data_IF_364217626468
#
_entry.id   IF_364217626468
#
_cell.length_a   1.000
_cell.length_b   1.000
_cell.length_c   1.000
_cell.angle_alpha   90.00
_cell.angle_beta   90.00
_cell.angle_gamma   90.00
#
_symmetry.space_group_name_H-M   'P 1'
#
loop_
_entity.id
_entity.type
_entity.pdbx_description
1 polymer ?
#
# COMPACT_ATOMS: atom_id res chain seq x y z
N UNK A 1 4.89 12.38 17.71
CA UNK A 1 4.29 12.08 16.56
C UNK A 1 3.89 13.86 16.16
N UNK A 2 3.81 13.88 14.86
CA UNK A 2 3.70 15.08 14.76
C UNK A 2 2.27 15.23 13.75
N UNK A 3 1.32 14.05 13.81
CA UNK A 3 0.07 14.09 13.34
C UNK A 3 -0.35 12.91 12.58
N UNK A 4 -1.57 13.12 11.55
CA UNK A 4 -1.58 11.55 10.66
C UNK A 4 -1.21 12.08 9.53
N UNK A 5 -0.73 11.12 8.28
CA UNK A 5 -0.37 11.43 7.03
C UNK A 5 -1.64 12.12 6.03
N UNK A 6 -1.07 12.39 5.00
CA UNK A 6 -2.26 13.30 4.39
C UNK A 6 -2.26 12.27 3.09
N UNK A 7 -3.71 12.01 3.39
CA UNK A 7 -4.02 10.86 2.89
C UNK A 7 -5.06 10.99 1.43
N UNK A 8 -4.90 12.02 0.67
CA UNK A 8 -5.28 12.68 -1.07
C UNK A 8 -6.98 13.57 -0.51
N UNK A 9 -7.50 12.56 0.67
CA UNK A 9 -8.94 13.31 0.48
C UNK A 9 -8.89 13.84 2.04
N UNK A 10 -10.46 14.55 2.11
CA UNK A 10 -11.00 15.19 3.20
C UNK A 10 -9.94 15.75 4.14
N UNK A 11 -9.18 16.97 3.22
CA UNK A 11 -8.04 17.31 4.12
C UNK A 11 -8.37 18.56 4.01
N UNK A 12 -7.77 19.82 5.00
CA UNK A 12 -7.77 21.04 4.58
C UNK A 12 -6.53 21.71 4.96
N UNK A 13 -6.00 22.19 3.90
CA UNK A 13 -4.59 22.72 4.09
C UNK A 13 -4.24 24.44 4.06
N UNK A 14 -3.78 25.03 4.82
CA UNK A 14 -3.80 26.41 4.69
C UNK A 14 -2.78 26.65 3.40
N UNK A 15 -3.37 27.55 2.96
CA UNK A 15 -2.44 28.07 1.82
C UNK A 15 -1.11 28.65 1.84
N UNK A 16 -0.53 28.82 2.86
CA UNK A 16 0.81 29.22 3.68
C UNK A 16 1.50 27.76 3.70
N UNK A 17 1.03 26.83 3.63
CA UNK A 17 1.59 25.42 4.19
C UNK A 17 1.99 24.97 2.59
N UNK A 18 0.88 24.74 2.04
CA UNK A 18 0.87 25.00 0.23
C UNK A 18 2.29 25.46 -0.53
N UNK A 19 2.69 26.47 0.29
CA UNK A 19 3.33 27.54 -0.56
C UNK A 19 4.94 27.06 0.03
N UNK A 20 5.06 26.56 0.76
CA UNK A 20 6.20 25.93 1.62
C UNK A 20 6.61 26.64 2.74
N UNK A 21 5.86 27.57 3.03
CA UNK A 21 6.59 28.11 4.64
C UNK A 21 6.45 27.57 5.87
N UNK A 22 7.56 27.42 6.34
CA UNK A 22 7.68 26.49 7.74
C UNK A 22 6.82 27.43 8.72
N UNK A 23 6.57 26.63 9.65
CA UNK A 23 6.04 27.30 11.02
C UNK A 23 6.91 28.45 11.71
N UNK A 24 8.13 28.34 11.48
CA UNK A 24 8.93 29.16 12.27
C UNK A 24 9.54 30.58 11.63
N UNK A 25 9.31 30.35 10.65
CA UNK A 25 9.68 31.29 9.40
C UNK A 25 8.79 32.49 9.52
N UNK A 26 9.12 33.79 9.82
CA UNK A 26 8.42 35.10 9.26
C UNK A 26 8.86 35.37 8.10
N UNK A 27 8.31 35.70 7.06
CA UNK A 27 8.77 36.33 5.84
C UNK A 27 8.58 37.67 6.13
N UNK A 28 9.54 38.44 6.28
CA UNK A 28 9.43 40.01 5.62
C UNK A 28 9.05 40.48 4.35
N UNK A 29 8.31 41.63 4.15
CA UNK A 29 8.21 41.93 2.82
C UNK A 29 9.03 42.65 2.00
N UNK A 30 10.78 42.55 2.68
CA UNK A 30 11.91 43.26 1.67
C UNK A 30 12.65 42.05 1.58
N UNK A 31 12.54 40.94 2.36
CA UNK A 31 13.59 39.54 2.37
C UNK A 31 12.92 38.62 0.61
N UNK A 32 11.74 38.78 0.14
CA UNK A 32 11.82 37.95 -0.95
C UNK A 32 11.92 38.93 -2.27
N UNK A 33 13.19 39.04 -2.45
CA UNK A 33 13.07 39.38 -4.29
C UNK A 33 12.56 40.13 -4.61
N UNK A 34 11.96 40.15 -6.34
CA UNK A 34 10.67 39.62 -7.12
C UNK A 34 11.32 38.41 -8.19
N UNK A 35 12.71 38.64 -8.42
CA UNK A 35 13.13 37.69 -9.05
C UNK A 35 12.87 36.22 -8.26
N UNK A 36 13.38 36.03 -6.94
CA UNK A 36 13.34 35.22 -6.23
C UNK A 36 11.21 34.44 -6.16
N UNK A 37 11.00 35.43 -6.13
CA UNK A 37 9.83 35.25 -6.10
C UNK A 37 9.08 34.53 -7.31
N UNK A 38 9.70 35.22 -8.72
CA UNK A 38 9.19 34.81 -9.64
C UNK A 38 9.87 32.86 -10.07
N UNK A 39 11.18 33.11 -9.93
CA UNK A 39 11.76 31.66 -9.65
C UNK A 39 11.13 31.05 -8.86
N UNK A 40 10.09 30.87 -7.74
CA UNK A 40 8.85 30.27 -6.89
C UNK A 40 7.73 30.09 -7.16
N UNK A 41 7.24 30.54 -8.21
CA UNK A 41 5.38 30.65 -8.09
C UNK A 41 5.66 31.08 -9.41
N UNK A 42 6.50 31.30 -10.15
CA UNK A 42 6.11 31.83 -11.82
C UNK A 42 5.82 33.19 -12.58
N UNK A 43 6.11 33.24 -13.90
CA UNK A 43 6.26 34.59 -14.44
C UNK A 43 4.93 35.41 -13.97
N UNK A 44 3.87 34.77 -13.46
CA UNK A 44 2.42 35.79 -13.21
C UNK A 44 3.15 36.82 -11.84
N UNK A 45 3.06 38.18 -12.17
CA UNK A 45 2.99 38.95 -11.10
C UNK A 45 2.48 38.90 -10.48
N UNK A 46 1.32 38.89 -11.02
CA UNK A 46 -0.43 39.46 -10.07
C UNK A 46 -0.22 37.83 -9.36
N UNK A 47 -0.09 36.65 -9.59
CA UNK A 47 0.07 35.85 -8.57
C UNK A 47 1.10 35.68 -7.43
N UNK A 48 2.42 35.99 -8.06
CA UNK A 48 3.68 35.81 -6.90
C UNK A 48 3.52 36.86 -6.06
N UNK A 49 2.92 37.98 -6.67
CA UNK A 49 2.43 38.84 -5.41
C UNK A 49 1.42 38.58 -4.53
N UNK A 50 0.53 37.84 -5.23
CA UNK A 50 -0.45 37.24 -4.31
C UNK A 50 -0.37 36.33 -3.15
N UNK A 51 0.66 35.60 -3.81
CA UNK A 51 1.61 34.57 -2.70
C UNK A 51 1.90 35.36 -1.78
N UNK A 52 3.70 36.26 -2.06
CA UNK A 52 3.83 36.64 -1.25
C UNK A 52 3.23 37.58 -0.09
N UNK A 53 1.54 38.42 -0.37
CA UNK A 53 0.91 38.59 0.76
C UNK A 53 0.83 37.88 1.18
N UNK A 54 0.23 36.27 0.97
CA UNK A 54 -0.02 35.20 1.86
C UNK A 54 0.99 35.08 3.10
N UNK A 55 2.24 35.19 2.45
CA UNK A 55 3.40 34.43 2.96
C UNK A 55 3.66 35.64 3.93
N UNK A 56 3.74 36.63 3.99
CA UNK A 56 3.96 37.98 4.67
C UNK A 56 2.71 37.75 5.90
N UNK A 57 1.51 37.31 5.91
CA UNK A 57 0.61 37.59 6.88
C UNK A 57 -0.04 38.80 7.13
N UNK A 58 0.22 39.79 6.05
CA UNK A 58 -0.03 41.29 6.14
C UNK A 58 -1.67 41.47 5.75
N UNK A 59 -2.55 41.41 7.16
CA UNK A 59 -3.88 42.32 6.85
C UNK A 59 -3.89 43.08 6.06
N UNK A 60 -3.61 43.66 4.88
CA UNK A 60 -3.97 44.55 4.27
C UNK A 60 -5.09 43.91 3.42
N UNK A 61 -6.35 44.81 4.11
CA UNK A 61 -7.21 44.64 2.95
C UNK A 61 -7.18 44.30 1.52
N UNK A 62 -7.77 42.94 0.86
CA UNK A 62 -7.08 42.99 -0.70
C UNK A 62 -7.80 44.36 -1.35
N UNK A 63 -7.33 45.61 -1.10
CA UNK A 63 -7.43 46.15 -2.59
C UNK A 63 -7.92 45.48 -3.79
N UNK A 64 -8.90 44.74 -3.99
CA UNK A 64 -9.36 44.86 -5.30
C UNK A 64 -9.93 46.10 -5.79
N UNK A 65 -9.32 46.60 -7.35
CA UNK A 65 -10.03 46.44 -8.26
C UNK A 65 -9.25 46.87 -9.49
N UNK A 66 -8.46 45.12 -9.21
CA UNK A 66 -7.48 45.00 -10.80
C UNK A 66 -9.30 43.64 -11.41
N UNK A 67 -9.72 44.51 -12.46
CA UNK A 67 -10.90 44.35 -13.23
C UNK A 67 -10.77 43.01 -13.52
N UNK A 68 -12.19 42.23 -13.96
CA UNK A 68 -12.03 40.63 -14.08
C UNK A 68 -11.50 40.30 -15.31
N UNK A 69 -11.42 41.17 -15.86
CA UNK A 69 -10.57 40.74 -17.26
C UNK A 69 -8.70 40.49 -17.05
N UNK A 70 -8.55 41.55 -16.16
CA UNK A 70 -6.96 41.36 -16.09
C UNK A 70 -6.98 40.22 -14.84
N UNK A 71 -7.86 39.60 -14.23
CA UNK A 71 -7.70 38.61 -12.80
C UNK A 71 -7.59 37.55 -13.92
N UNK A 72 -8.99 37.06 -15.11
CA UNK A 72 -8.42 36.14 -15.89
C UNK A 72 -8.01 36.06 -16.56
N UNK A 73 -6.97 37.11 -17.53
CA UNK A 73 -5.70 36.91 -17.63
C UNK A 73 -4.77 36.56 -16.96
N UNK A 74 -4.29 36.80 -15.84
CA UNK A 74 -3.45 36.10 -14.88
C UNK A 74 -3.55 34.40 -14.54
N UNK A 75 -5.13 34.45 -14.40
CA UNK A 75 -5.73 32.79 -14.73
C UNK A 75 -5.35 32.33 -15.70
N UNK A 76 -5.56 32.71 -17.06
CA UNK A 76 -5.21 31.95 -18.26
C UNK A 76 -3.66 32.07 -18.14
N UNK A 77 -2.72 32.43 -18.15
CA UNK A 77 -1.18 32.64 -18.11
C UNK A 77 -1.38 31.31 -16.54
N UNK A 78 -1.56 31.33 -15.62
CA UNK A 78 -1.13 30.40 -14.54
C UNK A 78 -1.46 28.77 -15.05
N UNK A 79 -2.35 28.58 -15.98
CA UNK A 79 -3.21 27.58 -16.13
C UNK A 79 -2.46 26.74 -17.46
N UNK A 80 -1.48 27.86 -18.02
CA UNK A 80 -0.61 27.37 -18.96
C UNK A 80 0.02 25.87 -18.69
N UNK A 81 0.18 25.08 -19.29
CA UNK A 81 0.78 23.84 -19.79
C UNK A 81 2.53 24.18 -19.23
N UNK A 82 3.16 25.26 -19.64
CA UNK A 82 4.74 25.34 -19.54
C UNK A 82 5.03 26.49 -18.33
N UNK A 83 3.68 26.89 -17.89
CA UNK A 83 3.83 27.89 -16.40
C UNK A 83 4.94 27.11 -15.41
N UNK A 84 4.98 26.11 -15.10
CA UNK A 84 5.77 25.70 -14.04
C UNK A 84 7.53 25.26 -14.69
N UNK A 85 7.41 25.17 -15.85
CA UNK A 85 8.94 25.29 -16.11
C UNK A 85 9.89 26.04 -15.89
N UNK A 86 11.03 25.62 -14.81
CA UNK A 86 11.76 26.47 -14.46
C UNK A 86 11.10 26.65 -13.18
N UNK A 87 10.58 26.33 -13.10
CA UNK A 87 9.94 27.38 -11.36
C UNK A 87 10.00 25.96 -10.01
N UNK A 88 9.72 26.66 -9.25
CA UNK A 88 9.74 25.45 -7.64
C UNK A 88 8.67 24.78 -7.55
N UNK A 89 7.17 25.18 -8.81
CA UNK A 89 6.42 24.08 -8.76
C UNK A 89 6.79 22.42 -8.83
N UNK A 90 5.89 22.08 -7.64
CA UNK A 90 6.11 20.27 -7.79
C UNK A 90 7.52 20.08 -6.93
N UNK A 91 8.21 20.60 -6.56
CA UNK A 91 9.74 20.18 -6.27
C UNK A 91 9.73 21.21 -4.83
N UNK A 92 9.37 22.60 -4.73
CA UNK A 92 8.94 23.29 -3.18
C UNK A 92 7.80 23.43 -3.10
N UNK A 93 6.73 23.43 -3.72
CA UNK A 93 5.70 24.32 -3.75
C UNK A 93 4.85 23.42 -3.90
N UNK A 94 3.78 23.51 -3.32
CA UNK A 94 1.99 22.62 -4.12
C UNK A 94 2.36 21.13 -3.68
N UNK A 95 1.29 20.48 -4.50
CA UNK A 95 2.06 18.92 -4.40
C UNK A 95 3.37 18.26 -4.53
N UNK A 96 3.82 18.10 -4.29
CA UNK A 96 5.19 17.63 -4.41
C UNK A 96 5.30 15.73 -5.29
N UNK A 97 5.78 16.41 -6.37
CA UNK A 97 6.38 15.41 -7.84
C UNK A 97 7.04 14.53 -7.51
N UNK A 98 7.06 13.48 -8.51
CA UNK A 98 8.03 12.48 -8.07
C UNK A 98 7.65 10.64 -7.94
N UNK A 99 6.00 10.81 -7.24
CA UNK A 99 5.59 9.60 -6.32
C UNK A 99 3.98 9.38 -7.45
N UNK A 100 3.74 7.83 -7.13
CA UNK A 100 2.63 7.67 -7.29
C UNK A 100 1.29 7.65 -6.09
N UNK A 101 2.17 8.27 -5.60
CA UNK A 101 1.23 8.27 -4.13
C UNK A 101 1.93 9.97 -3.59
N UNK A 102 1.59 10.93 -4.49
CA UNK A 102 2.27 12.02 -3.80
C UNK A 102 1.38 13.02 -3.00
N UNK A 103 0.12 12.12 -2.36
CA UNK A 103 -0.61 12.93 -1.36
C UNK A 103 0.37 12.43 0.11
N UNK A 104 1.25 11.18 -0.04
CA UNK A 104 2.03 10.73 1.26
C UNK A 104 3.10 11.30 0.91
N UNK A 105 3.62 11.88 -0.03
CA UNK A 105 4.87 12.20 -0.10
C UNK A 105 4.77 14.20 0.27
N UNK A 106 3.89 14.73 -0.24
CA UNK A 106 3.51 15.67 0.29
C UNK A 106 3.37 15.92 1.50
N UNK A 107 2.58 15.12 2.05
CA UNK A 107 2.19 14.83 3.80
C UNK A 107 3.77 14.63 4.59
N UNK A 108 4.56 14.10 4.21
CA UNK A 108 6.23 13.87 4.74
C UNK A 108 6.84 15.18 4.54
N UNK A 109 6.70 15.88 3.31
CA UNK A 109 7.23 17.08 2.75
C UNK A 109 6.99 18.44 4.43
N UNK A 110 5.74 18.32 4.22
CA UNK A 110 5.19 19.37 5.24
C UNK A 110 5.61 18.59 6.31
N UNK A 111 5.10 17.86 7.18
CA UNK A 111 5.89 17.30 8.27
C UNK A 111 7.38 17.71 8.45
N UNK A 112 8.41 17.67 7.56
CA UNK A 112 9.41 17.83 7.38
C UNK A 112 10.10 19.17 7.34
N UNK A 113 9.16 20.32 7.51
CA UNK A 113 9.36 21.54 7.16
C UNK A 113 8.85 21.62 9.00
N UNK A 114 8.22 20.93 9.85
CA UNK A 114 7.90 21.11 11.15
C UNK A 114 6.68 21.66 11.57
N UNK A 115 5.34 21.68 10.34
CA UNK A 115 4.28 21.42 10.72
C UNK A 115 3.47 20.19 11.42
N UNK A 116 2.61 20.36 11.87
CA UNK A 116 1.75 19.54 12.56
C UNK A 116 0.40 19.07 12.04
N UNK A 117 -0.28 17.73 11.96
CA UNK A 117 -1.74 17.75 11.37
C UNK A 117 -2.34 17.25 12.33
N UNK A 118 -3.81 17.37 12.46
CA UNK A 118 -4.90 17.39 12.95
C UNK A 118 -5.52 16.09 12.59
N UNK A 119 -6.39 14.92 13.23
CA UNK A 119 -7.42 14.08 12.58
C UNK A 119 -8.75 14.37 13.50
N UNK A 120 -9.49 14.48 12.59
CA UNK A 120 -11.08 14.93 13.20
C UNK A 120 -11.93 13.90 12.70
N UNK A 121 -12.57 13.75 13.69
CA UNK A 121 -13.50 12.11 13.70
C UNK A 121 -15.18 13.23 14.07
N UNK A 122 -16.12 13.87 13.29
CA UNK A 122 -17.19 14.19 13.33
C UNK A 122 -17.94 12.93 13.31
N UNK A 123 -18.92 12.71 14.21
CA UNK A 123 -20.41 12.09 14.20
C UNK A 123 -21.65 13.25 13.40
N UNK A 124 -22.15 12.70 12.56
CA UNK A 124 -21.66 11.80 11.21
C UNK A 124 -20.76 12.27 10.44
N UNK A 125 -19.98 11.43 9.70
CA UNK A 125 -18.79 11.58 9.05
C UNK A 125 -19.16 12.65 8.18
N UNK A 126 -18.23 13.17 7.68
CA UNK A 126 -18.48 14.28 6.90
C UNK A 126 -18.13 14.37 5.81
N UNK A 127 -16.94 13.44 5.51
CA UNK A 127 -16.93 13.18 4.17
C UNK A 127 -17.39 10.94 3.92
N UNK A 128 -18.04 11.03 2.72
CA UNK A 128 -18.64 9.81 2.21
C UNK A 128 -17.58 9.65 0.89
N UNK A 129 -17.41 8.45 0.21
CA UNK A 129 -16.84 8.38 -0.72
C UNK A 129 -17.21 6.66 -1.37
N UNK A 130 -17.51 6.00 -2.46
CA UNK A 130 -17.30 5.28 -2.92
C UNK A 130 -16.50 4.55 -3.06
N UNK A 131 -16.38 3.33 -2.38
CA UNK A 131 -14.98 2.26 -2.08
C UNK A 131 -15.30 1.85 -3.45
N UNK A 132 -13.91 0.64 -3.71
CA UNK A 132 -13.83 0.07 -4.99
C UNK A 132 -14.70 -1.08 -4.78
N UNK A 133 -15.81 -1.59 -5.71
CA UNK A 133 -16.70 -2.18 -6.32
C UNK A 133 -16.38 -3.61 -6.33
N UNK A 134 -15.29 -4.13 -7.16
CA UNK A 134 -14.81 -5.26 -7.49
C UNK A 134 -13.26 -5.53 -6.70
N UNK A 135 -12.80 -6.63 -6.12
CA UNK A 135 -11.38 -7.11 -5.94
C UNK A 135 -10.26 -6.96 -6.24
N UNK A 136 -10.36 -7.12 -8.45
CA UNK A 136 -8.99 -6.50 -9.18
C UNK A 136 -9.18 -5.08 -8.49
N UNK A 137 -10.30 -4.40 -8.72
CA UNK A 137 -9.85 -3.11 -8.43
C UNK A 137 -9.29 -2.45 -7.33
N UNK A 138 -9.51 -3.23 -6.42
CA UNK A 138 -9.11 -3.22 -5.27
C UNK A 138 -7.34 -3.58 -5.03
N UNK A 139 -7.15 -4.66 -6.00
CA UNK A 139 -5.52 -5.02 -5.89
C UNK A 139 -4.86 -3.94 -6.84
N UNK A 140 -5.58 -3.85 -7.78
CA UNK A 140 -4.60 -2.84 -8.57
C UNK A 140 -4.03 -1.46 -7.65
N UNK A 141 -5.41 -0.73 -7.31
CA UNK A 141 -5.07 0.02 -6.11
C UNK A 141 -4.17 -0.01 -5.16
N UNK A 142 -4.02 -1.03 -4.58
CA UNK A 142 -3.15 -1.33 -3.56
C UNK A 142 -1.74 -1.75 -4.26
N UNK A 143 -1.56 -2.22 -5.65
CA UNK A 143 -0.12 -1.98 -6.20
C UNK A 143 0.03 -0.52 -6.48
N UNK A 144 -0.80 0.17 -6.99
CA UNK A 144 -0.19 1.25 -7.38
C UNK A 144 0.23 2.43 -5.74
N UNK A 145 -0.79 2.09 -4.73
CA UNK A 145 -0.06 2.91 -3.47
C UNK A 145 1.36 1.92 -3.17
N UNK A 146 1.39 0.36 -3.42
CA UNK A 146 2.78 0.23 -2.37
C UNK A 146 4.21 0.29 -3.35
N UNK A 147 3.74 0.58 -4.79
CA UNK A 147 4.76 1.33 -6.00
C UNK A 147 4.94 2.43 -5.80
N UNK A 148 3.91 3.36 -5.40
CA UNK A 148 4.23 4.95 -4.60
C UNK A 148 4.80 5.05 -3.45
N UNK A 149 4.71 4.26 -2.56
CA UNK A 149 5.34 4.21 -0.89
C UNK A 149 6.82 3.83 -1.23
N UNK A 150 7.21 2.82 -2.36
CA UNK A 150 8.77 2.36 -2.47
C UNK A 150 9.77 3.49 -3.15
N UNK A 151 8.75 3.63 -4.51
CA UNK A 151 9.88 5.43 -4.89
C UNK A 151 9.68 6.49 -3.78
N UNK A 152 8.89 6.80 -2.63
CA UNK A 152 9.53 7.80 -1.15
C UNK A 152 10.30 7.23 -0.79
N UNK A 153 9.88 5.47 -0.28
CA UNK A 153 11.30 5.12 0.61
C UNK A 153 12.66 5.22 -0.10
N UNK A 154 12.73 4.90 -1.64
CA UNK A 154 14.23 5.19 -2.17
C UNK A 154 14.61 6.30 -2.85
N UNK A 155 13.49 7.17 -2.67
CA UNK A 155 13.88 8.85 -2.94
C UNK A 155 14.52 9.51 -2.21
N UNK A 156 15.48 10.34 -2.71
CA UNK A 156 15.98 11.81 -2.13
C UNK A 156 14.98 12.23 -0.80
N UNK A 157 13.97 12.17 -0.98
CA UNK A 157 12.46 12.66 0.32
C UNK A 157 12.08 12.06 1.20
N UNK A 158 13.15 10.31 1.25
CA UNK A 158 12.68 9.15 1.50
C UNK A 158 12.73 10.13 3.53
N UNK A 159 11.95 9.22 4.60
CA UNK A 159 11.59 9.67 5.78
C UNK A 159 12.90 10.06 6.65
N UNK A 160 13.90 8.84 6.37
CA UNK A 160 15.20 9.36 6.91
C UNK A 160 16.31 9.89 6.72
N UNK A 161 16.26 10.89 5.68
CA UNK A 161 16.72 11.68 5.22
C UNK A 161 16.23 13.15 5.45
N UNK A 162 14.90 13.26 5.57
CA UNK A 162 13.72 13.86 5.75
C UNK A 162 14.10 14.18 7.20
N UNK A 163 14.35 13.11 8.56
CA UNK A 163 14.51 13.13 9.86
C UNK A 163 15.75 13.79 9.85
N UNK A 164 16.50 13.67 9.11
CA UNK A 164 18.66 14.38 9.42
C UNK A 164 18.42 15.34 8.80
N UNK A 165 17.80 16.08 7.51
CA UNK A 165 17.80 17.38 7.12
C UNK A 165 16.78 18.11 7.94
N UNK A 166 15.89 17.82 8.21
CA UNK A 166 14.40 18.52 8.49
C UNK A 166 14.14 18.79 9.82
N UNK A 167 12.39 18.92 10.16
CA UNK A 167 12.23 18.97 11.66
C UNK A 167 10.98 18.13 11.81
N UNK A 168 11.00 16.78 11.12
CA UNK A 168 10.56 15.75 11.51
C UNK A 168 10.79 14.88 13.07
N UNK A 169 10.08 14.99 13.22
CA UNK A 169 10.34 13.84 14.94
C UNK A 169 10.66 12.82 14.30
N UNK A 170 11.27 11.79 15.62
CA UNK A 170 11.69 10.38 15.03
C UNK A 170 10.29 9.46 15.02
N UNK A 171 9.69 9.61 15.74
CA UNK A 171 8.07 9.24 16.44
C UNK A 171 7.30 8.77 14.74
N UNK A 172 7.41 10.38 14.07
CA UNK A 172 7.01 10.61 12.84
C UNK A 172 7.81 10.26 11.85
N UNK A 173 8.58 9.80 12.04
CA UNK A 173 9.34 9.11 11.46
C UNK A 173 9.82 7.78 10.74
N UNK A 174 9.47 6.93 12.32
CA UNK A 174 8.89 5.84 12.31
C UNK A 174 7.53 5.24 11.79
N UNK A 175 6.98 6.23 11.99
CA UNK A 175 5.26 5.86 11.45
C UNK A 175 5.64 5.70 9.98
N UNK A 176 5.96 7.45 9.08
CA UNK A 176 6.17 7.12 7.76
C UNK A 176 7.28 5.58 6.77
N UNK A 177 8.15 5.48 7.36
CA UNK A 177 8.91 4.04 7.20
C UNK A 177 8.16 2.72 7.35
N UNK A 178 7.40 2.65 8.44
CA UNK A 178 6.12 1.76 8.48
C UNK A 178 5.31 1.78 7.38
N UNK A 179 4.32 2.52 6.96
CA UNK A 179 3.49 2.41 5.94
C UNK A 179 4.34 2.64 4.28
N UNK A 180 5.40 3.11 4.07
CA UNK A 180 6.35 3.00 3.08
C UNK A 180 6.65 1.39 2.70
N UNK A 181 6.95 0.62 4.21
CA UNK A 181 7.71 -0.82 3.77
C UNK A 181 7.06 -1.94 3.32
N UNK A 182 5.35 -1.02 3.08
CA UNK A 182 4.45 -2.02 2.06
C UNK A 182 5.10 -3.45 1.69
N UNK A 183 5.65 -2.67 0.49
CA UNK A 183 6.83 -3.51 -1.08
C UNK A 183 7.53 -4.05 -0.72
N UNK A 184 8.66 -3.85 0.45
CA UNK A 184 9.60 -4.73 0.88
C UNK A 184 9.20 -5.73 1.70
N UNK A 185 7.94 -5.50 2.86
CA UNK A 185 7.41 -6.47 3.58
C UNK A 185 7.04 -7.71 2.67
N UNK A 186 6.59 -7.45 1.24
CA UNK A 186 5.97 -8.73 0.29
C UNK A 186 7.17 -9.70 0.11
N UNK A 187 8.15 -9.50 0.50
CA UNK A 187 9.22 -10.68 0.11
C UNK A 187 8.93 -11.45 1.13
N UNK A 188 9.44 -11.29 2.71
CA UNK A 188 9.46 -11.97 3.57
C UNK A 188 8.09 -13.08 3.69
N UNK A 189 6.88 -11.91 3.95
CA UNK A 189 5.29 -12.38 3.78
C UNK A 189 5.55 -13.68 2.66
N UNK A 190 6.44 -13.43 1.38
CA UNK A 190 6.17 -14.55 0.44
C UNK A 190 7.13 -15.45 0.68
N UNK A 191 8.57 -15.50 1.53
CA UNK A 191 9.22 -16.67 1.94
C UNK A 191 8.31 -17.40 2.76
N UNK A 192 7.60 -16.51 3.85
CA UNK A 192 7.12 -17.24 4.89
C UNK A 192 5.97 -18.22 4.69
N UNK A 193 5.43 -18.00 3.85
CA UNK A 193 3.88 -18.45 2.86
C UNK A 193 4.51 -19.89 2.19
N UNK A 194 5.62 -19.70 1.44
CA UNK A 194 6.37 -20.53 0.84
C UNK A 194 6.63 -21.89 1.85
N UNK A 195 7.28 -21.53 2.66
CA UNK A 195 7.70 -22.49 3.93
C UNK A 195 7.63 -23.46 4.25
N UNK A 196 6.31 -23.83 4.95
CA UNK A 196 5.80 -24.69 5.15
C UNK A 196 5.69 -25.69 4.04
N UNK A 197 5.14 -25.22 2.92
CA UNK A 197 4.94 -26.48 1.89
C UNK A 197 6.60 -26.31 1.42
N UNK A 198 7.17 -25.81 1.58
CA UNK A 198 8.85 -26.62 0.87
C UNK A 198 9.02 -27.39 2.68
N UNK A 199 8.82 -27.08 3.24
CA UNK A 199 9.31 -28.36 4.49
C UNK A 199 8.84 -29.22 5.15
N UNK A 200 7.40 -29.30 4.27
CA UNK A 200 6.19 -30.85 4.01
C UNK A 200 6.82 -31.18 2.57
N UNK A 201 7.24 -30.72 1.47
CA UNK A 201 8.24 -31.44 0.21
C UNK A 201 9.10 -31.82 0.58
N UNK A 202 9.98 -31.03 1.17
CA UNK A 202 11.30 -31.56 1.22
C UNK A 202 12.06 -32.81 2.63
N UNK A 203 10.73 -33.19 3.48
CA UNK A 203 10.57 -33.41 4.64
C UNK A 203 11.38 -33.03 5.77
N UNK A 204 11.81 -31.94 5.97
CA UNK A 204 12.45 -30.74 6.63
C UNK A 204 11.79 -30.30 7.79
N UNK A 205 11.87 -29.29 8.69
CA UNK A 205 10.95 -29.00 9.39
C UNK A 205 11.58 -27.96 10.19
N UNK A 206 11.17 -26.64 10.59
CA UNK A 206 11.54 -25.17 11.26
C UNK A 206 10.16 -24.85 12.47
N UNK A 207 9.90 -26.06 12.45
CA UNK A 207 9.11 -25.85 13.91
C UNK A 207 8.79 -27.17 15.01
N UNK A 208 9.19 -27.11 16.55
CA UNK A 208 9.46 -27.65 17.31
C UNK A 208 9.02 -29.17 17.34
N UNK A 209 9.10 -30.19 17.58
CA UNK A 209 8.02 -31.59 17.21
C UNK A 209 6.68 -31.97 18.67
N UNK A 210 6.13 -32.06 18.46
CA UNK A 210 5.04 -32.14 19.42
C UNK A 210 5.60 -32.85 20.30
N UNK A 211 6.45 -33.64 20.83
CA UNK A 211 6.65 -34.23 21.91
C UNK A 211 7.67 -32.63 22.96
N UNK A 212 8.36 -32.24 22.05
CA UNK A 212 9.55 -31.12 22.44
C UNK A 212 8.49 -30.28 23.55
N UNK A 213 8.80 -29.55 24.25
CA UNK A 213 8.02 -29.13 25.47
C UNK A 213 7.97 -27.17 24.92
N UNK A 214 8.89 -26.71 23.94
CA UNK A 214 9.39 -25.98 23.20
C UNK A 214 8.01 -25.32 21.92
N UNK A 215 7.39 -26.64 21.50
CA UNK A 215 6.03 -26.03 21.08
C UNK A 215 5.35 -25.21 21.55
N UNK A 216 5.14 -25.10 22.47
CA UNK A 216 4.61 -24.03 23.25
C UNK A 216 4.82 -22.52 23.31
N UNK A 217 6.05 -22.23 22.85
CA UNK A 217 6.19 -20.66 22.34
C UNK A 217 5.77 -20.59 21.06
N UNK A 218 5.90 -21.31 19.84
CA UNK A 218 5.20 -20.92 18.39
C UNK A 218 3.40 -20.81 19.40
N UNK A 219 2.74 -21.77 19.83
CA UNK A 219 1.69 -22.26 19.76
C UNK A 219 0.98 -20.83 20.83
N UNK A 220 1.34 -20.14 21.84
CA UNK A 220 1.44 -19.18 22.95
C UNK A 220 1.44 -17.88 21.77
N UNK A 221 2.49 -17.21 21.09
CA UNK A 221 2.77 -16.53 20.00
C UNK A 221 1.17 -16.50 19.37
N UNK A 222 1.12 -17.40 18.40
CA UNK A 222 -0.18 -17.24 17.79
C UNK A 222 -1.46 -17.26 18.49
N UNK A 223 -1.78 -17.91 19.02
CA UNK A 223 -2.95 -17.68 19.94
C UNK A 223 -2.97 -16.04 20.70
N UNK A 224 -2.02 -15.32 21.63
CA UNK A 224 -1.64 -14.15 21.57
C UNK A 224 -2.39 -12.79 20.96
N UNK A 225 -1.61 -13.26 19.83
CA UNK A 225 -1.90 -12.34 18.35
C UNK A 225 -2.82 -12.36 17.99
N UNK A 226 -3.80 -13.35 17.65
CA UNK A 226 -5.32 -13.77 17.32
C UNK A 226 -6.28 -13.27 18.03
N UNK A 227 -5.85 -13.20 19.19
CA UNK A 227 -7.18 -13.00 20.82
C UNK A 227 -6.73 -11.82 20.52
N UNK A 228 -5.42 -11.02 20.68
CA UNK A 228 -5.22 -9.31 20.96
C UNK A 228 -5.91 -8.93 19.90
N UNK A 229 -5.55 -9.10 18.25
CA UNK A 229 -6.40 -8.55 16.89
C UNK A 229 -7.34 -8.73 17.05
N UNK A 230 -8.26 -9.84 17.58
CA UNK A 230 -9.43 -9.78 17.96
C UNK A 230 -9.87 -8.82 18.55
N UNK A 231 -9.55 -8.79 20.00
CA UNK A 231 -10.06 -8.17 21.36
C UNK A 231 -10.05 -6.40 20.88
N UNK A 232 -9.27 -6.55 19.72
CA UNK A 232 -9.07 -4.81 19.17
C UNK A 232 -10.35 -4.31 18.07
N UNK A 233 -10.66 -5.20 17.48
CA UNK A 233 -11.49 -5.31 16.57
C UNK A 233 -13.16 -5.05 17.13
N UNK A 234 -12.83 -5.68 18.28
CA UNK A 234 -14.13 -5.96 19.13
C UNK A 234 -14.32 -4.56 19.82
N UNK A 235 -13.21 -3.94 20.28
CA UNK A 235 -13.15 -2.92 21.71
C UNK A 235 -13.75 -1.44 20.58
N UNK A 236 -12.87 -1.64 19.30
CA UNK A 236 -13.65 -0.36 18.37
C UNK A 236 -15.26 -0.97 17.61
N UNK A 237 -15.59 -1.57 18.06
CA UNK A 237 -17.28 -2.15 17.70
C UNK A 237 -17.36 -2.67 16.28
N UNK A 238 -16.13 -3.49 15.80
CA UNK A 238 -16.53 -4.01 14.18
C UNK A 238 -16.78 -5.42 14.63
N UNK A 239 -17.01 -5.92 13.54
CA UNK A 239 -17.56 -7.38 13.59
C UNK A 239 -16.73 -8.33 13.49
N UNK A 240 -16.53 -9.90 13.98
CA UNK A 240 -15.57 -10.68 13.77
C UNK A 240 -15.68 -10.96 12.46
N UNK A 241 -16.66 -10.67 11.40
CA UNK A 241 -16.59 -11.02 9.57
C UNK A 241 -15.38 -9.79 9.46
N UNK A 242 -15.49 -8.96 9.74
CA UNK A 242 -14.68 -7.53 9.24
C UNK A 242 -13.46 -8.09 9.78
N UNK A 243 -12.94 -8.33 10.89
CA UNK A 243 -11.74 -9.13 11.54
C UNK A 243 -11.27 -10.26 10.46
N UNK A 244 -11.85 -11.08 10.35
CA UNK A 244 -11.24 -12.18 9.61
C UNK A 244 -11.35 -11.69 7.71
N UNK A 245 -12.06 -11.24 7.47
CA UNK A 245 -12.11 -10.22 6.29
C UNK A 245 -10.79 -9.69 6.57
N UNK A 246 -10.04 -9.08 7.19
CA UNK A 246 -8.89 -8.20 6.89
C UNK A 246 -7.92 -9.04 7.63
N UNK A 247 -7.82 -10.35 7.93
CA UNK A 247 -6.70 -11.61 8.12
C UNK A 247 -7.22 -11.94 6.74
N UNK A 248 -7.34 -12.69 6.23
CA UNK A 248 -7.55 -13.33 4.94
C UNK A 248 -6.45 -11.93 3.68
N UNK A 249 -7.25 -10.90 4.05
CA UNK A 249 -6.92 -9.62 2.94
C UNK A 249 -5.79 -9.45 3.67
N UNK A 250 -4.88 -8.91 4.61
CA UNK A 250 -3.37 -8.46 5.66
C UNK A 250 -2.60 -10.10 4.52
N UNK A 251 -2.93 -11.15 4.18
CA UNK A 251 -2.19 -12.50 3.76
C UNK A 251 -1.72 -11.71 1.83
N UNK A 252 -2.94 -12.00 1.74
CA UNK A 252 -3.45 -11.77 0.31
C UNK A 252 -2.92 -10.78 -0.70
N UNK A 253 -3.05 -9.74 -0.04
CA UNK A 253 -2.37 -8.56 -0.45
C UNK A 253 -0.76 -8.30 -0.95
N UNK A 254 -0.24 -8.66 0.36
CA UNK A 254 0.93 -8.47 0.33
C UNK A 254 2.06 -9.72 -0.58
N UNK A 255 1.43 -10.31 -0.77
CA UNK A 255 1.69 -11.93 -1.87
C UNK A 255 1.47 -11.59 -2.99
N UNK A 256 0.66 -10.65 -3.33
CA UNK A 256 0.38 -10.40 -4.40
C UNK A 256 0.45 -8.83 -5.14
N UNK A 257 -0.66 -7.87 -4.61
CA UNK A 257 -0.29 -6.77 -5.48
C UNK A 257 1.04 -5.69 -4.60
N UNK A 258 1.10 -5.76 -3.24
CA UNK A 258 2.65 -5.52 -3.00
C UNK A 258 3.80 -5.86 -3.44
N UNK A 259 3.85 -7.08 -3.65
CA UNK A 259 4.93 -7.71 -4.62
C UNK A 259 5.46 -7.19 -5.57
N UNK A 260 3.97 -7.07 -6.54
CA UNK A 260 4.12 -6.87 -8.10
C UNK A 260 4.55 -5.18 -7.84
N UNK A 261 3.93 -4.64 -7.24
CA UNK A 261 4.18 -2.87 -6.82
C UNK A 261 5.54 -2.93 -6.08
N UNK A 262 6.37 -3.97 -5.62
CA UNK A 262 7.83 -4.05 -5.16
C UNK A 262 8.41 -4.31 -6.63
N UNK A 263 8.48 -4.88 -7.23
CA UNK A 263 9.24 -5.61 -8.45
C UNK A 263 8.66 -3.87 -9.67
N UNK A 264 7.63 -3.47 -10.00
CA UNK A 264 7.72 -2.32 -10.64
C UNK A 264 8.74 -1.44 -9.82
N UNK A 265 8.73 -1.14 -8.96
CA UNK A 265 9.30 -0.11 -7.86
C UNK A 265 10.62 -0.23 -8.45
N UNK A 266 11.11 -1.50 -8.37
CA UNK A 266 12.71 -1.66 -8.40
C UNK A 266 12.99 -1.48 -9.91
N UNK A 267 12.45 -1.80 -10.91
CA UNK A 267 12.84 -1.99 -12.52
C UNK A 267 12.67 -0.28 -12.98
N UNK A 268 11.76 0.51 -11.86
CA UNK A 268 11.76 1.84 -12.35
C UNK A 268 13.34 2.71 -11.55
N UNK A 269 13.33 2.43 -10.23
CA UNK A 269 14.27 2.89 -9.98
C UNK A 269 15.66 2.36 -10.39
N UNK A 270 15.75 1.57 -11.41
CA UNK A 270 17.20 0.68 -12.00
C UNK A 270 16.81 1.64 -13.57
N UNK A 271 15.41 2.40 -13.53
CA UNK A 271 16.12 2.67 -15.04
C UNK A 271 15.28 1.48 -15.71
N UNK A 272 14.47 0.53 -15.55
CA UNK A 272 14.24 -0.36 -16.85
C UNK A 272 12.40 -0.42 -16.80
N UNK A 273 12.40 0.75 -16.26
CA UNK A 273 10.67 1.01 -17.09
C UNK A 273 10.00 2.19 -16.53
N UNK A 274 9.51 2.74 -17.48
CA UNK A 274 8.95 3.83 -17.62
C UNK A 274 7.54 4.01 -16.97
N UNK A 275 6.91 5.05 -16.89
CA UNK A 275 5.55 4.78 -15.77
C UNK A 275 4.48 5.18 -16.12
N UNK A 276 3.76 3.81 -16.38
CA UNK A 276 2.09 3.71 -16.48
C UNK A 276 1.54 3.58 -15.26
N UNK A 277 1.20 5.21 -15.14
CA UNK A 277 -0.19 4.80 -14.42
C UNK A 277 -1.19 3.79 -15.06
N UNK A 278 -1.48 2.71 -14.20
CA UNK A 278 -2.38 1.96 -14.34
C UNK A 278 -4.08 2.79 -13.61
N UNK A 279 -4.09 3.51 -14.59
CA UNK A 279 -5.65 3.88 -13.96
C UNK A 279 -6.65 2.99 -13.52
N UNK A 280 -6.62 3.22 -12.85
CA UNK A 280 -8.11 2.75 -11.50
C UNK A 280 -9.33 2.96 -12.38
N UNK A 281 -9.45 1.86 -13.17
CA UNK A 281 -11.31 1.92 -13.99
C UNK A 281 -12.07 2.47 -12.73
N UNK A 282 -13.16 3.16 -12.82
CA UNK A 282 -14.05 3.32 -12.01
C UNK A 282 -15.02 2.86 -12.69
N UNK A 283 -15.21 1.13 -12.33
CA UNK A 283 -16.66 0.51 -12.50
C UNK A 283 -18.08 1.18 -12.66
N UNK A 284 -18.51 1.14 -13.12
CA UNK A 284 -20.12 1.69 -13.50
C UNK A 284 -20.54 0.08 -12.90
N UNK A 285 -21.48 0.16 -12.15
CA UNK A 285 -22.23 -0.67 -11.69
C UNK A 285 -23.00 -1.50 -12.90
N UNK A 286 -22.38 -2.72 -12.81
CA UNK A 286 -22.60 -3.43 -14.16
C UNK A 286 -23.76 -4.13 -13.38
N UNK A 287 -25.38 -3.97 -14.32
CA UNK A 287 -26.49 -4.02 -14.03
C UNK A 287 -27.08 -5.64 -13.42
N UNK A 288 -28.15 -5.50 -12.50
CA UNK A 288 -29.08 -6.45 -12.63
C UNK A 288 -29.10 -7.82 -11.86
N UNK A 289 -27.79 -8.51 -11.91
CA UNK A 289 -27.28 -9.84 -11.65
C UNK A 289 -27.02 -9.94 -9.79
N UNK A 290 -26.71 -9.19 -9.52
CA UNK A 290 -26.24 -9.32 -8.30
C UNK A 290 -27.29 -10.13 -6.99
N UNK A 291 -27.79 -11.30 -7.09
CA UNK A 291 -28.35 -11.75 -5.89
C UNK A 291 -28.16 -11.38 -4.50
N UNK A 292 -28.65 -11.31 -3.87
CA UNK A 292 -28.08 -11.01 -2.46
C UNK A 292 -27.15 -11.51 -1.91
N UNK A 293 -27.41 -12.90 -2.43
CA UNK A 293 -26.07 -13.62 -1.90
C UNK A 293 -24.80 -13.40 -2.50
N UNK A 294 -24.76 -12.79 -3.80
CA UNK A 294 -23.07 -12.99 -4.18
C UNK A 294 -22.52 -11.60 -3.94
N UNK A 295 -23.59 -10.63 -2.77
CA UNK A 295 -22.94 -9.19 -2.38
C UNK A 295 -21.33 -9.84 -1.39
N UNK A 296 -20.41 -9.41 -1.73
CA UNK A 296 -19.35 -9.46 -1.06
C UNK A 296 -18.36 -11.09 -1.44
N UNK A 297 -18.76 -11.45 -2.45
CA UNK A 297 -17.87 -12.32 -3.21
C UNK A 297 -16.40 -11.87 -4.05
N UNK A 298 -15.38 -12.73 -3.99
CA UNK A 298 -14.04 -12.35 -4.69
C UNK A 298 -15.05 -12.21 -5.93
N UNK A 299 -14.23 -11.44 -6.81
CA UNK A 299 -14.04 -11.52 -8.40
C UNK A 299 -12.46 -11.59 -8.81
N UNK A 300 -12.48 -12.50 -10.12
CA UNK A 300 -11.27 -12.27 -10.65
C UNK A 300 -11.07 -12.18 -12.46
N UNK A 301 -9.90 -11.47 -12.35
CA UNK A 301 -9.73 -11.29 -13.98
C UNK A 301 -8.43 -11.56 -14.54
N UNK A 302 -8.25 -11.53 -15.41
CA UNK A 302 -6.60 -12.29 -16.10
C UNK A 302 -5.50 -11.26 -15.80
N UNK A 303 -5.55 -10.29 -14.66
CA UNK A 303 -4.47 -9.66 -13.98
C UNK A 303 -3.47 -10.26 -13.57
N UNK A 304 -2.30 -10.03 -13.57
CA UNK A 304 -0.99 -10.78 -12.96
C UNK A 304 -1.11 -11.10 -11.74
N UNK A 305 -1.64 -10.02 -11.26
CA UNK A 305 -2.36 -9.82 -9.30
C UNK A 305 -2.73 -11.51 -8.81
N UNK A 306 -3.29 -11.95 -9.68
CA UNK A 306 -4.03 -13.45 -9.30
C UNK A 306 -3.03 -14.49 -9.47
N UNK A 307 -1.79 -14.31 -10.27
CA UNK A 307 -0.77 -15.11 -10.61
C UNK A 307 -0.19 -15.55 -9.12
N UNK A 308 0.62 -15.07 -8.56
CA UNK A 308 1.29 -15.15 -7.49
C UNK A 308 0.35 -15.71 -6.25
N UNK A 309 -0.59 -15.02 -5.91
CA UNK A 309 -1.84 -15.72 -5.18
C UNK A 309 -2.08 -17.01 -5.30
N UNK A 310 -2.92 -16.93 -6.69
CA UNK A 310 -3.03 -18.68 -7.28
C UNK A 310 -1.95 -19.71 -6.88
N UNK A 311 -0.59 -19.53 -7.44
CA UNK A 311 0.85 -20.43 -7.58
C UNK A 311 0.50 -20.58 -5.95
N UNK A 312 0.90 -19.51 -4.72
CA UNK A 312 1.16 -19.63 -3.08
C UNK A 312 0.01 -21.13 -3.17
N UNK A 313 -1.30 -20.58 -3.16
CA UNK A 313 -2.23 -21.45 -3.15
C UNK A 313 -2.29 -23.15 -3.76
N UNK A 314 -2.11 -22.81 -5.12
CA UNK A 314 -1.77 -24.25 -5.64
C UNK A 314 -0.36 -24.96 -5.10
N UNK A 315 1.09 -24.61 -4.83
CA UNK A 315 1.59 -24.92 -3.77
C UNK A 315 1.78 -25.61 -2.25
N UNK A 316 0.98 -24.94 -2.01
CA UNK A 316 0.56 -25.85 -0.73
C UNK A 316 -0.39 -26.15 -0.47
N UNK A 317 -1.45 -26.27 -0.95
CA UNK A 317 -2.33 -27.33 -1.82
C UNK A 317 -1.51 -28.60 -2.54
N UNK A 318 -0.75 -28.68 -3.31
CA UNK A 318 0.15 -29.97 -3.41
C UNK A 318 0.92 -30.62 -1.95
N UNK A 319 1.64 -29.36 -1.80
CA UNK A 319 2.11 -29.48 -0.39
C UNK A 319 1.28 -30.95 0.49
N UNK A 320 -0.15 -29.84 1.23
CA UNK A 320 -1.05 -31.20 1.98
C UNK A 320 -1.24 -32.23 1.00
N UNK A 321 -1.20 -32.44 -0.08
CA UNK A 321 -1.52 -33.39 -0.70
C UNK A 321 -0.77 -34.63 -0.62
N UNK A 322 0.82 -34.10 -0.68
CA UNK A 322 2.10 -35.09 -0.64
C UNK A 322 2.77 -35.17 0.78
N UNK A 323 2.19 -34.63 1.72
CA UNK A 323 2.11 -34.43 3.17
C UNK A 323 1.06 -36.19 3.53
N UNK A 324 -0.13 -35.63 3.23
CA UNK A 324 -1.22 -36.88 3.50
C UNK A 324 -0.87 -38.11 2.75
N UNK A 325 -0.06 -38.55 1.44
CA UNK A 325 0.76 -39.24 1.30
C UNK A 325 1.20 -40.66 1.58
N UNK A 326 2.22 -39.06 2.48
CA UNK A 326 3.24 -39.88 3.00
C UNK A 326 3.29 -40.13 4.79
N UNK A 327 1.90 -39.50 5.06
CA UNK A 327 1.65 -39.68 6.66
C UNK A 327 0.92 -40.86 6.45
N UNK A 328 0.23 -41.50 5.65
CA UNK A 328 -0.59 -42.81 5.19
C UNK A 328 0.72 -43.81 4.56
N UNK A 329 1.62 -43.49 4.80
CA UNK A 329 2.62 -44.42 4.42
C UNK A 329 3.57 -44.61 6.05
N UNK A 330 3.45 -43.33 7.12
CA UNK A 330 4.19 -43.38 8.18
C UNK A 330 3.74 -44.20 9.59
N UNK A 331 2.30 -43.90 9.18
CA UNK A 331 1.61 -44.61 10.49
C UNK A 331 1.93 -45.58 11.48
N UNK A 332 3.28 -46.10 10.72
CA UNK A 332 3.92 -47.04 12.02
C UNK A 332 5.23 -47.22 12.56
N UNK A 333 4.99 -45.66 13.29
CA UNK A 333 6.05 -45.05 13.94
C UNK A 333 6.63 -43.44 14.07
N UNK A 334 5.88 -42.62 13.61
CA UNK A 334 6.07 -41.52 13.46
C UNK A 334 6.33 -40.53 14.57
N UNK A 335 7.80 -39.58 14.97
CA UNK A 335 8.12 -39.38 16.29
C UNK A 335 6.96 -37.51 16.10
N UNK A 336 6.05 -37.78 15.23
CA UNK A 336 4.81 -36.76 15.37
C UNK A 336 5.84 -35.15 14.57
N UNK A 337 6.87 -35.45 14.05
CA UNK A 337 7.66 -34.10 13.43
C UNK A 337 6.77 -33.50 11.93
N UNK A 338 6.17 -32.46 11.51
CA UNK A 338 6.00 -32.17 10.46
C UNK A 338 4.45 -31.87 10.32
N UNK A 339 3.60 -31.75 12.04
CA UNK A 339 2.62 -31.82 12.05
C UNK A 339 2.07 -30.23 12.40
N UNK A 340 3.00 -29.20 12.88
CA UNK A 340 3.20 -27.62 12.67
C UNK A 340 3.26 -26.98 11.70
N UNK A 341 4.09 -27.78 9.91
CA UNK A 341 4.22 -27.47 9.16
C UNK A 341 3.08 -27.57 8.16
N UNK A 342 2.02 -28.94 8.90
CA UNK A 342 1.04 -28.86 8.35
C UNK A 342 0.01 -27.70 8.39
N UNK A 343 -0.14 -27.56 9.65
CA UNK A 343 -1.13 -26.76 10.01
C UNK A 343 -0.86 -25.30 9.60
N UNK A 344 0.19 -25.03 9.52
CA UNK A 344 0.64 -23.67 9.00
C UNK A 344 0.01 -23.41 7.50
N UNK A 345 0.35 -24.53 6.44
CA UNK A 345 -0.19 -24.80 5.61
C UNK A 345 -1.29 -24.61 5.29
N UNK A 346 -2.22 -25.43 6.09
CA UNK A 346 -4.17 -25.12 6.29
C UNK A 346 -4.25 -24.24 6.64
N UNK A 347 -3.64 -23.28 7.47
CA UNK A 347 -3.97 -22.01 8.16
C UNK A 347 -3.94 -20.78 7.05
N UNK A 348 -2.98 -21.06 6.21
CA UNK A 348 -2.54 -20.01 5.16
C UNK A 348 -3.86 -20.82 3.91
N UNK A 349 -3.93 -21.68 3.12
CA UNK A 349 -5.47 -22.37 2.72
C UNK A 349 -6.52 -21.73 3.29
N UNK A 350 -6.91 -21.59 4.10
CA UNK A 350 -7.74 -20.67 4.83
C UNK A 350 -8.15 -19.79 4.45
N UNK A 351 -7.07 -18.91 4.86
CA UNK A 351 -6.93 -16.94 4.10
C UNK A 351 -6.88 -17.26 2.96
N UNK A 352 -6.40 -17.66 1.57
CA UNK A 352 -6.96 -18.07 0.51
C UNK A 352 -8.27 -18.19 -0.03
N UNK A 353 -8.86 -18.80 1.29
CA UNK A 353 -10.12 -19.63 1.23
C UNK A 353 -10.82 -18.94 -0.09
N UNK A 354 -10.81 -17.53 -0.49
CA UNK A 354 -12.20 -17.00 -1.48
C UNK A 354 -11.36 -17.63 -3.08
N UNK A 355 -10.01 -17.85 -3.06
CA UNK A 355 -9.12 -18.16 -4.32
C UNK A 355 -9.27 -19.72 -4.54
N UNK A 356 -9.36 -20.39 -3.52
CA UNK A 356 -9.60 -21.50 -3.49
C UNK A 356 -11.10 -22.03 -4.20
N UNK A 357 -11.87 -21.12 -3.53
CA UNK A 357 -13.37 -21.26 -4.43
C UNK A 357 -13.22 -20.56 -5.51
N UNK A 358 -12.48 -19.84 -6.18
CA UNK A 358 -12.29 -19.16 -7.32
C UNK A 358 -11.97 -20.10 -8.11
N UNK A 359 -10.94 -21.42 -7.97
CA UNK A 359 -10.69 -22.17 -8.66
C UNK A 359 -11.70 -23.12 -9.42
N UNK A 360 -12.76 -23.05 -8.96
CA UNK A 360 -13.91 -23.78 -8.90
C UNK A 360 -15.08 -23.12 -9.33
N UNK A 361 -15.09 -21.53 -9.42
CA UNK A 361 -15.94 -20.81 -9.63
C UNK A 361 -16.20 -20.33 -10.93
N UNK A 362 -17.82 -19.93 -12.07
CA UNK A 362 -18.04 -19.73 -13.05
C UNK A 362 -17.95 -18.16 -13.29
N UNK A 363 -17.43 -17.66 -14.46
CA UNK A 363 -18.03 -16.76 -14.85
C UNK A 363 -16.86 -15.21 -13.84
N UNK A 364 -16.91 -14.07 -13.71
CA UNK A 364 -16.62 -13.05 -13.22
C UNK A 364 -16.03 -13.73 -11.40
N UNK A 365 -16.61 -14.57 -10.73
CA UNK A 365 -16.36 -15.76 -9.43
C UNK A 365 -15.48 -16.19 -9.67
N UNK A 366 -14.53 -16.65 -11.25
CA UNK A 366 -13.76 -18.00 -11.10
C UNK A 366 -12.88 -17.48 -11.54
N UNK A 367 -11.47 -17.82 -11.06
CA UNK A 367 -9.84 -17.84 -11.36
C UNK A 367 -10.03 -17.75 -12.84
N UNK A 368 -9.69 -17.43 -13.60
CA UNK A 368 -9.34 -17.55 -15.52
C UNK A 368 -8.63 -18.34 -15.51
N UNK A 369 -8.85 -19.30 -16.49
CA UNK A 369 -8.35 -20.48 -16.89
C UNK A 369 -6.28 -20.34 -17.24
N UNK A 370 -6.75 -19.01 -17.63
CA UNK A 370 -5.21 -18.73 -18.18
C UNK A 370 -4.18 -18.36 -17.37
N UNK A 371 -4.62 -17.69 -15.82
CA UNK A 371 -4.11 -17.65 -14.65
C UNK A 371 -3.91 -18.91 -13.95
N UNK A 372 -4.62 -19.86 -13.91
CA UNK A 372 -5.08 -21.27 -13.40
C UNK A 372 -3.35 -21.85 -14.23
N UNK A 373 -3.37 -21.92 -15.29
CA UNK A 373 -2.36 -22.77 -15.96
C UNK A 373 -0.88 -21.93 -15.99
N UNK A 374 -1.00 -20.56 -15.60
CA UNK A 374 0.56 -19.84 -15.56
C UNK A 374 0.64 -20.20 -13.95
N UNK A 375 -0.28 -19.92 -13.22
CA UNK A 375 -0.20 -20.25 -11.61
C UNK A 375 0.38 -22.01 -11.34
N UNK A 376 -0.15 -22.80 -12.07
CA UNK A 376 -0.17 -24.37 -11.86
C UNK A 376 1.39 -24.49 -13.12
N UNK A 377 2.12 -23.86 -13.43
CA UNK A 377 3.38 -24.06 -14.17
C UNK A 377 4.12 -24.01 -13.06
N UNK A 378 4.05 -22.49 -12.28
CA UNK A 378 5.39 -21.73 -11.51
C UNK A 378 4.90 -22.89 -10.06
N UNK A 379 3.89 -23.69 -9.57
CA UNK A 379 3.58 -24.38 -8.73
C UNK A 379 4.44 -25.81 -9.19
N UNK A 380 4.60 -25.97 -10.14
CA UNK A 380 5.37 -26.98 -10.42
C UNK A 380 6.37 -27.03 -10.32
N UNK A 381 7.20 -25.52 -10.77
CA UNK A 381 8.19 -25.52 -11.31
C UNK A 381 8.81 -25.90 -9.85
N UNK A 382 7.92 -25.24 -8.72
CA UNK A 382 8.60 -24.87 -7.26
C UNK A 382 8.75 -26.56 -6.70
N UNK A 383 7.45 -27.38 -6.74
CA UNK A 383 7.26 -28.73 -6.23
C UNK A 383 8.82 -29.36 -6.85
N UNK A 384 9.04 -28.82 -8.38
CA UNK A 384 10.51 -29.57 -9.04
C UNK A 384 11.98 -29.22 -8.26
N UNK A 385 11.59 -27.90 -7.91
CA UNK A 385 13.17 -26.99 -7.23
C UNK A 385 12.98 -28.00 -5.70
N UNK A 386 12.38 -28.36 -5.05
CA UNK A 386 12.15 -29.00 -3.70
C UNK A 386 12.21 -30.20 -3.89
N UNK A 387 12.01 -30.84 -4.76
CA UNK A 387 12.60 -32.39 -5.21
C UNK A 387 14.33 -32.41 -5.16
N UNK A 388 14.29 -31.33 -6.05
CA UNK A 388 15.60 -31.68 -6.30
C UNK A 388 16.67 -31.61 -5.47
N UNK A 389 16.55 -30.21 -4.55
CA UNK A 389 17.16 -29.95 -3.43
C UNK A 389 17.39 -30.74 -1.99
N UNK A 390 16.07 -31.80 -2.08
CA UNK A 390 16.26 -33.37 -1.90
C UNK A 390 17.02 -34.19 -1.97
N UNK A 391 17.45 -33.90 -2.94
CA UNK A 391 18.12 -35.53 -3.60
C UNK A 391 19.86 -34.90 -3.40
N UNK A 392 19.98 -33.91 -3.39
CA UNK A 392 21.55 -33.53 -2.98
C UNK A 392 21.73 -32.99 -1.64
#
# INVERSE_FOLDING_TARGET
MQGIFYSGTGCFHRRKVIYGLSPDSTVTKGELGDESLQNTFGKSTKFSKSAAQILSESQVKTQNPSGLSSSLEAAYQVASCSYEHGTSWGEKVGWIYGSATEDVLTGLTIHGRGWKSAYLTPEPPAFLGSAPSSWPTTLIQQKRWSTGLLEILLSPKSPIIVLSKGKLHFRQCLAYVWIQMWAVRSIPELCYAALPAYCIITNSHFLPKVHEPAKFIPVALFLIYYIYTLSEYLRAGLSIQTWWNNQKTLRIIPMTSWFLGFLSGILKFLGLSETMFEVTKKDQTTGADDTNANVGRFTFDESPVFVLGTTILLVNLAALALGLLRFRSTIRGGDGSGVGEILCSVWLVLCFWSFFRGLFGTGKYGIPFSVICKSGALALLFVQFCKWNSMG
#
